data_IF_804019955737
#
_entry.id   IF_804019955737
#
_cell.length_a   1.000
_cell.length_b   1.000
_cell.length_c   1.000
_cell.angle_alpha   90.00
_cell.angle_beta   90.00
_cell.angle_gamma   90.00
#
_symmetry.space_group_name_H-M   'P 1'
#
loop_
_entity.id
_entity.type
_entity.pdbx_description
1 polymer ?
#
# COMPACT_ATOMS: atom_id res chain seq x y z
N UNK A 1 1.29 -17.45 -0.38
CA UNK A 1 1.30 -16.81 0.39
C UNK A 1 0.43 -15.59 0.29
N UNK A 2 -1.31 -15.25 1.08
CA UNK A 2 -1.00 -13.04 0.91
C UNK A 2 -0.62 -12.55 1.20
N UNK A 3 -0.99 -11.26 0.72
CA UNK A 3 -0.35 -10.22 1.62
C UNK A 3 -1.10 -8.71 1.15
N UNK A 4 -1.57 -7.89 1.65
CA UNK A 4 -2.21 -7.07 1.63
C UNK A 4 -1.52 -5.57 1.15
N UNK A 5 -1.12 -4.95 0.35
CA UNK A 5 0.10 -3.90 -0.15
C UNK A 5 -0.56 -2.14 -0.28
N UNK A 6 -0.11 -1.59 0.58
CA UNK A 6 -0.51 -0.29 0.61
C UNK A 6 0.37 0.83 -0.38
N UNK A 7 0.00 1.80 -0.92
CA UNK A 7 0.49 2.49 -1.70
C UNK A 7 2.20 2.48 -1.81
N UNK A 8 2.34 2.71 -0.58
CA UNK A 8 4.27 2.93 -0.04
C UNK A 8 5.37 1.85 -0.56
N UNK A 9 4.47 0.22 -0.62
CA UNK A 9 5.11 -0.51 -0.79
C UNK A 9 5.37 -0.21 -2.33
N UNK A 10 4.20 -0.60 -2.74
CA UNK A 10 4.63 -0.11 -4.33
C UNK A 10 5.55 0.71 -5.01
N UNK A 11 5.18 2.01 -4.42
CA UNK A 11 6.02 2.84 -5.07
C UNK A 11 7.69 2.76 -4.46
N UNK A 12 8.20 2.04 -3.43
CA UNK A 12 9.38 2.06 -3.04
C UNK A 12 9.95 1.11 -3.87
N UNK A 13 8.94 -0.21 -3.95
CA UNK A 13 9.43 -1.07 -4.91
C UNK A 13 9.87 -0.65 -6.37
N UNK A 14 8.76 0.30 -6.85
CA UNK A 14 9.41 0.77 -8.45
C UNK A 14 10.35 1.59 -8.48
N UNK A 15 10.44 2.43 -7.39
CA UNK A 15 11.04 3.89 -7.31
C UNK A 15 12.30 3.86 -6.34
N UNK A 16 12.61 3.19 -5.76
CA UNK A 16 13.72 3.18 -4.16
C UNK A 16 14.67 1.82 -4.45
N UNK A 17 16.29 2.83 -4.86
CA UNK A 17 16.74 1.50 -5.01
C UNK A 17 17.76 1.46 -3.55
N UNK A 18 17.05 1.73 -2.57
CA UNK A 18 17.94 1.56 -1.23
C UNK A 18 17.04 0.49 -0.54
N UNK A 19 17.35 1.07 0.95
CA UNK A 19 16.94 -0.18 1.92
C UNK A 19 15.15 -1.31 1.54
N UNK A 20 14.71 0.10 1.83
CA UNK A 20 12.87 0.23 1.84
C UNK A 20 12.49 -0.63 0.32
N UNK A 21 13.25 0.07 -0.90
CA UNK A 21 12.47 -0.76 -2.16
C UNK A 21 13.11 -2.23 -2.45
N UNK A 22 14.56 -2.82 -2.18
CA UNK A 22 14.65 -3.84 -1.79
C UNK A 22 13.79 -4.53 -0.81
N UNK A 23 13.41 -4.20 0.08
CA UNK A 23 12.82 -4.60 1.02
C UNK A 23 10.92 -4.65 0.17
N UNK A 24 10.75 -4.12 -0.25
CA UNK A 24 8.97 -4.01 -1.09
C UNK A 24 9.69 -4.59 -1.92
N UNK A 25 10.34 -4.91 -2.85
CA UNK A 25 10.51 -5.79 -3.66
C UNK A 25 10.67 -7.30 -3.03
N UNK A 26 10.99 -7.43 -2.01
CA UNK A 26 10.74 -8.69 -1.44
C UNK A 26 9.69 -9.10 -1.16
N UNK A 27 8.43 -8.26 -0.22
CA UNK A 27 7.37 -8.20 -0.53
C UNK A 27 6.50 -8.89 -1.48
N UNK A 28 6.85 -8.33 -2.94
CA UNK A 28 6.02 -8.05 -4.01
C UNK A 28 6.33 -9.59 -4.65
N UNK A 29 7.55 -10.03 -4.26
CA UNK A 29 7.90 -10.94 -4.80
C UNK A 29 7.08 -12.28 -4.02
N UNK A 30 6.61 -12.13 -2.97
CA UNK A 30 6.56 -13.91 -1.82
C UNK A 30 5.13 -14.43 -2.30
N UNK A 31 4.46 -13.59 -2.92
CA UNK A 31 3.53 -14.29 -2.95
C UNK A 31 1.58 -13.89 -4.00
N UNK A 32 0.19 -13.81 -3.45
CA UNK A 32 -0.26 -12.95 -4.26
C UNK A 32 -0.88 -11.44 -3.47
N UNK A 33 -0.84 -10.75 -4.25
CA UNK A 33 -0.39 -9.07 -3.60
C UNK A 33 -2.32 -8.71 -3.45
N UNK A 34 -2.71 -8.03 -2.80
CA UNK A 34 -4.03 -7.50 -2.86
C UNK A 34 -4.06 -6.27 -1.88
N UNK A 35 -5.01 -5.23 -2.58
CA UNK A 35 -5.10 -3.66 -1.83
C UNK A 35 -6.63 -3.14 -2.48
N UNK A 36 -7.09 -2.00 -1.58
CA UNK A 36 -8.22 -1.45 -1.70
C UNK A 36 -7.81 -1.00 -3.40
N UNK A 37 -8.79 -1.03 -3.83
CA UNK A 37 -8.83 -0.28 -5.42
C UNK A 37 -8.40 0.99 -5.09
N UNK A 38 -8.57 1.83 -4.51
CA UNK A 38 -7.58 3.02 -4.04
C UNK A 38 -6.03 3.29 -4.25
N UNK A 39 -5.98 1.94 -4.06
CA UNK A 39 -3.89 1.74 -4.17
C UNK A 39 -3.43 2.33 -5.14
N UNK A 40 -4.04 2.42 -6.62
CA UNK A 40 -3.34 3.22 -8.13
C UNK A 40 -3.56 4.68 -7.86
N UNK A 41 -4.51 5.07 -7.22
CA UNK A 41 -4.72 6.22 -6.98
C UNK A 41 -3.28 6.78 -6.23
N UNK A 42 -3.78 6.32 -5.37
CA UNK A 42 -2.43 6.66 -4.06
C UNK A 42 -1.33 6.94 -4.57
N UNK A 43 -0.75 5.84 -5.31
CA UNK A 43 0.08 5.51 -5.31
C UNK A 43 0.77 6.51 -7.19
N UNK A 44 -0.26 6.72 -7.73
CA UNK A 44 -0.13 7.83 -8.48
C UNK A 44 0.15 9.25 -8.00
N UNK A 45 -0.30 9.40 -7.18
CA UNK A 45 -0.83 10.88 -6.18
C UNK A 45 1.10 10.92 -5.41
N UNK A 46 1.83 9.77 -5.10
CA UNK A 46 3.22 9.39 -4.72
C UNK A 46 4.01 9.90 -5.50
N UNK A 47 3.91 9.12 -6.77
CA UNK A 47 4.68 9.17 -7.81
C UNK A 47 4.46 10.53 -8.45
N UNK A 48 3.32 11.09 -7.98
CA UNK A 48 3.26 13.03 -8.61
C UNK A 48 3.85 13.92 -7.95
N UNK A 49 3.45 13.72 -6.34
CA UNK A 49 4.58 13.97 -5.39
C UNK A 49 6.30 13.91 -5.59
N UNK A 50 6.73 13.35 -5.35
CA UNK A 50 7.98 12.69 -5.84
C UNK A 50 8.53 13.64 -7.13
N UNK A 51 7.86 13.89 -8.00
CA UNK A 51 8.65 14.77 -9.27
C UNK A 51 8.48 15.62 -9.33
N UNK A 52 7.41 16.31 -8.54
CA UNK A 52 7.10 17.95 -7.88
C UNK A 52 8.19 17.89 -7.32
N UNK A 53 8.78 17.29 -5.95
CA UNK A 53 9.96 17.65 -5.38
C UNK A 53 11.40 17.38 -5.80
N UNK A 54 11.66 17.06 -7.10
CA UNK A 54 12.75 16.55 -7.83
C UNK A 54 13.15 15.33 -7.08
N UNK A 55 12.56 14.59 -6.87
CA UNK A 55 13.26 13.33 -6.18
C UNK A 55 13.35 11.68 -6.88
N UNK A 56 12.49 12.24 -8.36
CA UNK A 56 11.98 11.49 -9.35
C UNK A 56 12.21 12.81 -10.66
N UNK A 57 13.27 12.09 -11.56
CA UNK A 57 13.13 12.95 -12.75
C UNK A 57 11.37 12.73 -13.62
N UNK A 58 11.71 13.13 -14.54
CA UNK A 58 10.18 13.23 -15.14
C UNK A 58 9.63 11.46 -15.65
N UNK A 59 11.04 11.14 -16.54
CA UNK A 59 11.20 9.86 -16.95
C UNK A 59 11.05 8.85 -16.30
N UNK A 60 12.12 8.57 -14.95
CA UNK A 60 11.46 7.61 -14.09
C UNK A 60 10.30 7.60 -13.36
N UNK A 61 9.30 9.16 -13.31
CA UNK A 61 8.22 8.96 -12.70
C UNK A 61 7.12 8.30 -13.85
N UNK A 62 7.42 8.54 -14.90
CA UNK A 62 6.74 8.08 -16.26
C UNK A 62 6.97 6.55 -16.33
N UNK A 63 7.95 6.11 -15.91
CA UNK A 63 8.47 4.41 -16.76
C UNK A 63 7.81 3.92 -14.86
N UNK A 64 7.82 4.38 -14.14
CA UNK A 64 7.04 3.66 -12.92
C UNK A 64 5.63 3.57 -12.55
N UNK A 65 5.02 4.84 -13.00
CA UNK A 65 3.27 4.71 -13.08
C UNK A 65 2.85 3.80 -14.23
N UNK A 66 4.00 3.60 -15.48
CA UNK A 66 3.28 2.34 -16.56
C UNK A 66 3.38 1.24 -15.72
N UNK A 67 4.50 1.02 -15.20
CA UNK A 67 4.96 -0.44 -14.03
C UNK A 67 3.95 -0.94 -13.01
N UNK A 68 3.65 0.27 -12.37
CA UNK A 68 2.40 0.38 -11.52
C UNK A 68 1.17 -0.51 -12.34
N UNK A 69 0.97 -0.36 -13.04
CA UNK A 69 -0.38 -0.65 -13.65
C UNK A 69 0.08 -2.16 -14.23
N UNK A 70 1.11 -2.75 -14.33
CA UNK A 70 1.33 -3.80 -14.81
C UNK A 70 1.27 -4.97 -13.75
N UNK A 71 1.69 -4.08 -12.42
CA UNK A 71 1.43 -4.86 -11.02
C UNK A 71 0.33 -5.93 -10.80
N UNK A 72 0.86 -7.28 -10.82
CA UNK A 72 -0.25 -8.22 -10.48
C UNK A 72 -0.87 -8.08 -9.08
N UNK A 73 -1.51 -7.12 -9.03
CA UNK A 73 -2.51 -6.89 -7.69
C UNK A 73 -3.65 -6.89 -7.75
N UNK A 74 -4.44 -8.24 -6.91
CA UNK A 74 -6.24 -7.94 -6.58
C UNK A 74 -6.50 -6.85 -5.92
N UNK A 75 -7.66 -6.34 -6.75
CA UNK A 75 -8.17 -4.68 -6.44
C UNK A 75 -9.54 -5.52 -5.71
N UNK A 76 -9.85 -4.43 -4.60
CA UNK A 76 -11.28 -5.20 -3.80
C UNK A 76 -12.04 -3.34 -4.01
N UNK A 77 -12.89 -3.48 -3.76
CA UNK A 77 -14.28 -2.73 -3.86
C UNK A 77 -14.40 -1.83 -2.37
N UNK A 78 -14.56 -0.76 -2.01
CA UNK A 78 -14.74 0.13 -0.63
C UNK A 78 -15.97 -1.08 0.20
N UNK A 79 -17.17 -1.20 -0.40
CA UNK A 79 -18.56 -1.21 0.23
C UNK A 79 -18.39 -2.25 1.06
N UNK A 80 -17.80 -3.30 0.65
CA UNK A 80 -17.95 -4.57 1.96
C UNK A 80 -17.10 -4.41 2.68
N UNK A 81 -16.07 -3.17 2.95
CA UNK A 81 -15.41 -3.09 4.21
C UNK A 81 -15.80 -1.58 4.41
N UNK A 82 -17.05 -1.31 4.14
CA UNK A 82 -17.43 0.26 5.09
C UNK A 82 -17.66 -0.09 6.33
N UNK A 83 -18.39 -0.97 6.59
CA UNK A 83 -19.07 -0.73 7.96
C UNK A 83 -17.82 -1.13 9.25
N UNK A 84 -16.67 -1.82 8.63
CA UNK A 84 -15.37 -2.04 9.81
C UNK A 84 -14.16 -0.49 10.07
N UNK A 85 -14.27 0.18 8.17
CA UNK A 85 -13.53 1.62 8.26
C UNK A 85 -14.66 2.16 8.92
N UNK A 86 -15.79 2.36 9.40
CA UNK A 86 -16.59 2.82 10.19
C UNK A 86 -16.14 2.74 11.59
N UNK A 87 -16.16 1.46 11.89
CA UNK A 87 -15.76 1.43 13.25
C UNK A 87 -14.45 2.07 13.29
N UNK A 88 -13.88 2.16 12.78
CA UNK A 88 -12.12 2.20 12.71
C UNK A 88 -11.98 3.77 12.92
N UNK A 89 -13.12 4.47 12.69
CA UNK A 89 -12.78 6.25 12.14
C UNK A 89 -12.40 6.97 13.52
N UNK A 90 -12.07 6.40 14.75
CA UNK A 90 -11.54 7.62 15.42
C UNK A 90 -9.90 7.36 15.13
N UNK A 91 -9.54 6.56 14.70
CA UNK A 91 -8.18 6.24 14.75
C UNK A 91 -7.29 6.23 13.96
N UNK A 92 -8.34 6.04 13.03
CA UNK A 92 -7.25 5.75 11.26
C UNK A 92 -8.65 6.31 10.34
N UNK A 93 -7.59 7.05 9.37
CA UNK A 93 -8.05 7.47 8.37
C UNK A 93 -8.88 6.54 7.65
N UNK A 94 -9.96 6.82 6.69
CA UNK A 94 -11.04 6.64 5.94
C UNK A 94 -10.62 5.31 4.76
N UNK A 95 -9.41 6.25 4.12
CA UNK A 95 -8.20 5.52 3.47
C UNK A 95 -7.47 4.28 4.09
N UNK A 96 -6.67 4.80 5.22
CA UNK A 96 -6.25 3.48 5.71
C UNK A 96 -6.83 2.47 6.52
N UNK A 97 -7.93 2.68 7.06
CA UNK A 97 -9.09 1.84 7.57
C UNK A 97 -8.88 0.99 6.60
N UNK A 98 -9.58 1.39 5.37
CA UNK A 98 -9.60 0.57 3.99
C UNK A 98 -9.02 -0.94 3.94
N UNK A 99 -7.24 -0.50 3.89
CA UNK A 99 -6.38 -1.73 3.73
C UNK A 99 -6.55 -2.69 5.34
N UNK A 100 -6.86 -2.06 6.49
CA UNK A 100 -6.43 -3.01 7.44
C UNK A 100 -7.80 -3.58 7.62
N UNK A 101 -8.85 -2.84 6.70
CA UNK A 101 -10.64 -3.95 7.10
C UNK A 101 -10.45 -5.15 5.81
N UNK A 102 -9.47 -4.84 4.62
CA UNK A 102 -9.30 -5.39 3.95
C UNK A 102 -8.18 -6.77 4.33
N UNK A 103 -7.07 -6.47 4.90
CA UNK A 103 -6.49 -7.82 5.49
C UNK A 103 -7.08 -8.25 6.55
N UNK A 104 -7.84 -7.99 7.15
CA UNK A 104 -8.82 -8.62 8.40
C UNK A 104 -9.64 -9.45 7.75
N UNK A 105 -10.21 -8.94 6.92
CA UNK A 105 -11.21 -9.81 6.09
C UNK A 105 -10.57 -11.00 5.26
N UNK A 106 -9.50 -11.12 4.68
CA UNK A 106 -9.01 -12.06 3.82
C UNK A 106 -7.91 -12.61 4.63
N UNK A 107 -7.57 -12.30 6.11
CA UNK A 107 -6.82 -13.43 7.13
C UNK A 107 -5.10 -12.95 6.82
N UNK A 108 -4.82 -11.87 5.92
CA UNK A 108 -3.49 -11.60 5.33
C UNK A 108 -2.69 -10.63 6.59
N UNK A 109 -1.76 -10.75 6.12
CA UNK A 109 -0.63 -9.38 6.99
C UNK A 109 -0.98 -7.87 6.09
N UNK A 110 -0.81 -7.05 6.21
CA UNK A 110 -0.76 -5.61 5.57
C UNK A 110 0.86 -5.54 5.42
N UNK A 111 1.56 -5.09 4.42
CA UNK A 111 2.89 -4.69 4.24
C UNK A 111 2.47 -2.99 4.07
N UNK A 112 3.38 -2.58 4.70
CA UNK A 112 3.32 -1.05 5.00
C UNK A 112 4.74 -0.47 5.46
N UNK A 113 4.71 0.74 4.86
CA UNK A 113 6.41 1.49 4.96
C UNK A 113 5.60 2.94 6.13
N UNK A 114 4.20 2.92 6.25
CA UNK A 114 3.72 4.02 7.42
C UNK A 114 3.86 3.20 8.60
N UNK A 115 5.19 3.96 9.61
CA UNK A 115 4.72 3.30 10.96
C UNK A 115 3.87 3.81 12.10
N UNK A 116 3.00 5.08 11.15
CA UNK A 116 1.77 5.06 12.21
C UNK A 116 0.37 4.57 12.09
N UNK A 117 0.53 4.42 10.68
CA UNK A 117 -0.53 3.19 10.51
C UNK A 117 -0.53 1.69 11.27
N UNK A 118 0.87 1.37 11.10
CA UNK A 118 0.88 0.54 11.93
C UNK A 118 0.46 0.17 13.44
N UNK A 119 0.75 1.84 14.26
CA UNK A 119 0.38 1.65 15.72
C UNK A 119 -1.20 2.08 15.51
N UNK A 120 -2.07 2.12 14.83
CA UNK A 120 -3.14 2.47 14.85
C UNK A 120 -3.91 1.52 15.75
N UNK A 121 -4.78 2.31 16.79
CA UNK A 121 -5.66 1.22 17.96
C UNK A 121 -6.49 1.21 17.31
N UNK A 122 -6.95 -0.37 17.49
CA UNK A 122 -8.15 -0.82 16.89
C UNK A 122 -7.77 -1.90 15.55
N UNK A 123 -6.82 -1.88 15.10
CA UNK A 123 -6.29 -3.02 13.96
C UNK A 123 -6.04 -4.04 14.62
N UNK A 124 -6.90 -5.28 13.98
CA UNK A 124 -6.54 -6.88 14.36
C UNK A 124 -5.61 -7.10 13.44
N UNK A 125 -5.70 -6.51 12.04
CA UNK A 125 -4.79 -7.48 11.26
C UNK A 125 -2.92 -7.21 11.78
N UNK A 126 -2.29 -8.15 11.24
CA UNK A 126 -1.06 -8.45 12.06
C UNK A 126 -0.12 -6.86 10.29
N UNK A 127 1.00 -7.12 10.98
CA UNK A 127 1.48 -5.74 9.88
C UNK A 127 2.78 -6.66 9.78
N UNK A 128 3.34 -6.33 8.33
CA UNK A 128 4.91 -6.29 7.87
C UNK A 128 5.35 -5.35 7.19
N UNK A 129 6.59 -4.88 8.06
CA UNK A 129 7.60 -3.73 7.95
C UNK A 129 9.27 -4.09 7.60
N UNK A 130 8.78 -2.78 7.39
CA UNK A 130 10.79 -3.00 6.90
C UNK A 130 11.25 -2.67 8.11
N UNK A 131 12.25 -3.46 8.70
CA UNK A 131 13.26 -3.20 9.97
C UNK A 131 14.50 -2.35 10.24
#
# INVERSE_FOLDING_TARGET
MSVVVDASVLVAALTDSGRDGLWAESVLAQGELFAPQLVLVEATSVLRRLERERLLDPRDANEARCDLILLPVALFPFEPFAERVWELRRTVSSYDAWYVALAEAIDAPLATLDRRLRRASGARCRFVTAV
#
